data_IF_486143796281
#
_entry.id   IF_486143796281
#
_cell.length_a   1.000
_cell.length_b   1.000
_cell.length_c   1.000
_cell.angle_alpha   90.00
_cell.angle_beta   90.00
_cell.angle_gamma   90.00
#
_symmetry.space_group_name_H-M   'P 1'
#
loop_
_entity.id
_entity.type
_entity.pdbx_description
1 polymer ?
#
# COMPACT_ATOMS: atom_id res chain seq x y z
N UNK A 1 -19.89 -20.02 -5.57
CA UNK A 1 -18.48 -19.88 -5.13
C UNK A 1 -18.70 -18.32 -5.09
N UNK A 2 -18.29 -17.16 -4.20
CA UNK A 2 -17.95 -16.29 -3.93
C UNK A 2 -16.83 -15.48 -5.37
N UNK A 3 -17.30 -14.61 -5.58
CA UNK A 3 -16.59 -13.56 -7.14
C UNK A 3 -15.39 -13.28 -5.94
N UNK A 4 -13.79 -12.91 -5.75
CA UNK A 4 -13.07 -12.86 -5.22
C UNK A 4 -13.29 -11.18 -5.35
N UNK A 5 -12.62 -10.41 -4.47
CA UNK A 5 -12.78 -9.11 -4.55
C UNK A 5 -11.54 -8.70 -5.21
N UNK A 6 -11.90 -7.73 -5.93
CA UNK A 6 -10.59 -7.03 -6.63
C UNK A 6 -10.34 -5.69 -5.79
N UNK A 7 -9.06 -5.83 -5.78
CA UNK A 7 -8.27 -4.81 -4.93
C UNK A 7 -6.79 -4.44 -5.59
N UNK A 8 -6.53 -3.12 -5.42
CA UNK A 8 -5.14 -2.53 -5.49
C UNK A 8 -3.86 -2.62 -4.33
N UNK A 9 -2.44 -2.81 -4.60
CA UNK A 9 -1.80 -2.28 -2.98
C UNK A 9 -0.86 -1.14 -4.06
N UNK A 10 -0.46 -0.38 -3.34
CA UNK A 10 1.07 0.45 -3.91
C UNK A 10 2.40 0.22 -3.08
N UNK A 11 3.32 -0.26 -3.73
CA UNK A 11 4.77 0.12 -3.32
C UNK A 11 5.44 1.46 -3.77
N UNK A 12 4.88 2.70 -2.89
CA UNK A 12 5.47 3.71 -3.45
C UNK A 12 6.68 3.79 -2.72
N UNK A 13 7.70 4.05 -3.71
CA UNK A 13 9.21 4.38 -3.45
C UNK A 13 9.65 5.30 -3.90
N UNK A 14 10.01 5.70 -3.10
CA UNK A 14 11.45 6.67 -3.30
C UNK A 14 12.68 7.14 -3.13
N UNK A 15 13.63 7.28 -3.88
CA UNK A 15 14.82 7.65 -3.27
C UNK A 15 15.69 8.79 -2.96
N UNK A 16 16.34 8.72 -1.87
CA UNK A 16 16.82 9.93 -1.64
C UNK A 16 17.69 9.53 -1.10
N UNK A 17 18.48 8.91 0.64
CA UNK A 17 19.48 8.46 0.69
C UNK A 17 20.05 7.37 0.22
N UNK A 18 18.71 6.25 -0.03
CA UNK A 18 18.36 5.34 -0.58
C UNK A 18 17.07 4.87 -0.41
N UNK A 19 16.34 3.62 -1.10
CA UNK A 19 15.27 3.50 -1.03
C UNK A 19 14.09 3.16 -0.43
N UNK A 20 13.33 4.29 -0.42
CA UNK A 20 12.26 4.15 0.69
C UNK A 20 10.47 4.00 0.48
N UNK A 21 10.10 3.21 1.26
CA UNK A 21 8.51 2.89 1.36
C UNK A 21 7.95 3.49 1.84
N UNK A 22 6.97 3.81 1.02
CA UNK A 22 5.66 4.87 1.76
C UNK A 22 4.83 3.80 2.55
N UNK A 23 4.34 4.21 3.52
CA UNK A 23 3.73 3.43 5.26
C UNK A 23 2.94 4.64 5.93
N UNK A 24 1.96 3.89 6.15
CA UNK A 24 1.06 4.52 7.28
C UNK A 24 0.71 3.83 8.51
N UNK A 25 -0.12 3.89 9.49
CA UNK A 25 -0.33 3.72 10.57
C UNK A 25 -1.47 4.74 10.65
N UNK A 26 -2.86 3.71 11.30
CA UNK A 26 -3.98 4.36 11.76
C UNK A 26 -4.14 4.73 13.06
N UNK A 27 -4.11 6.04 13.02
CA UNK A 27 -3.86 6.83 14.17
C UNK A 27 -5.41 6.44 15.53
N UNK A 28 -6.86 5.96 14.65
CA UNK A 28 -7.63 5.63 15.27
C UNK A 28 -8.08 4.35 15.69
N UNK A 29 -6.66 3.16 15.39
CA UNK A 29 -6.75 1.66 15.30
C UNK A 29 -5.72 1.35 15.10
N UNK A 30 -4.40 1.65 16.47
CA UNK A 30 -3.33 1.47 16.60
C UNK A 30 -3.12 0.13 16.02
N UNK A 31 -3.69 -0.92 16.31
CA UNK A 31 -3.40 -2.36 16.41
C UNK A 31 -3.58 -2.83 15.26
N UNK A 32 -3.98 -1.83 14.06
CA UNK A 32 -4.21 -2.51 13.21
C UNK A 32 -2.91 -2.84 11.93
N UNK A 33 -1.79 -2.11 12.50
CA UNK A 33 -0.19 -2.60 12.13
C UNK A 33 0.09 -1.08 10.99
N UNK A 34 1.03 -1.10 10.49
CA UNK A 34 2.21 -0.76 9.61
C UNK A 34 1.05 -1.00 8.13
N UNK A 35 0.90 -0.28 7.57
CA UNK A 35 0.10 -0.46 6.30
C UNK A 35 0.66 0.11 4.92
N UNK A 36 0.75 -0.47 3.65
CA UNK A 36 0.94 0.54 2.13
C UNK A 36 -0.45 0.57 1.92
N UNK A 37 -0.50 1.45 0.91
CA UNK A 37 -2.14 2.37 0.38
C UNK A 37 -2.84 1.01 -0.39
N UNK A 38 -3.51 0.75 -0.14
CA UNK A 38 -4.61 -0.60 -1.01
C UNK A 38 -6.13 -0.37 -0.31
N UNK A 39 -6.95 -0.83 -1.50
CA UNK A 39 -8.30 -0.88 -1.61
C UNK A 39 -8.88 -1.08 -2.76
N UNK A 40 -10.45 -1.38 -2.47
CA UNK A 40 -10.84 -2.23 -3.74
C UNK A 40 -10.64 -1.30 -5.37
N UNK A 41 -10.97 -1.74 -5.93
CA UNK A 41 -11.30 -1.68 -7.44
C UNK A 41 -12.74 -1.60 -7.60
N UNK A 42 -12.72 -0.07 -7.98
CA UNK A 42 -14.31 -0.14 -8.50
C UNK A 42 -14.81 -0.55 -9.60
N UNK A 43 -16.46 -0.58 -10.13
CA UNK A 43 -16.56 -1.64 -11.21
C UNK A 43 -16.11 -0.69 -12.59
N UNK A 44 -15.68 0.86 -12.85
CA UNK A 44 -15.31 0.99 -13.48
C UNK A 44 -14.20 1.09 -14.05
N UNK A 45 -13.59 0.58 -13.00
CA UNK A 45 -11.93 0.98 -12.62
C UNK A 45 -10.98 0.13 -13.26
N UNK A 46 -10.06 0.81 -13.80
CA UNK A 46 -8.91 -0.98 -13.90
C UNK A 46 -7.95 -1.00 -12.86
N UNK A 47 -6.83 -1.56 -12.87
CA UNK A 47 -5.84 -1.28 -11.20
C UNK A 47 -5.34 -0.67 -11.44
N UNK A 48 -4.46 0.70 -12.86
CA UNK A 48 -3.81 1.75 -12.62
C UNK A 48 -4.52 2.90 -12.24
N UNK A 49 -6.09 2.98 -12.82
CA UNK A 49 -6.61 4.57 -12.23
C UNK A 49 -7.23 3.85 -10.57
N UNK A 50 -7.49 2.75 -9.94
CA UNK A 50 -7.17 2.50 -8.78
C UNK A 50 -6.39 2.69 -7.81
N UNK A 51 -5.06 2.18 -7.98
CA UNK A 51 -4.28 2.48 -7.54
C UNK A 51 -3.47 4.20 -7.30
N UNK A 52 -3.75 4.49 -8.09
CA UNK A 52 -4.27 5.87 -8.43
C UNK A 52 -4.30 7.12 -7.18
N UNK A 53 -5.73 6.74 -7.42
CA UNK A 53 -6.95 6.77 -6.47
C UNK A 53 -7.01 6.66 -4.95
N UNK A 54 -6.46 5.44 -4.86
CA UNK A 54 -6.14 4.74 -3.76
C UNK A 54 -4.99 6.05 -2.63
N UNK A 55 -3.88 6.03 -3.73
CA UNK A 55 -2.50 6.80 -2.84
C UNK A 55 -2.74 8.09 -2.40
N UNK A 56 -3.82 8.85 -3.32
CA UNK A 56 -4.52 9.63 -2.99
C UNK A 56 -5.17 9.89 -2.23
N UNK A 57 -5.88 9.15 -1.78
CA UNK A 57 -7.24 9.14 -0.91
C UNK A 57 -6.66 9.12 0.16
N UNK A 58 -5.82 7.96 0.56
CA UNK A 58 -5.42 7.28 1.32
C UNK A 58 -4.06 8.58 2.12
N UNK A 59 -2.82 8.87 1.33
CA UNK A 59 -1.95 9.60 2.17
C UNK A 59 -1.96 11.17 1.20
N UNK A 60 -3.21 11.64 0.55
CA UNK A 60 -2.26 12.75 -0.08
C UNK A 60 -1.61 13.11 -1.25
N UNK A 61 -0.74 11.91 -1.43
CA UNK A 61 0.00 12.65 -2.46
C UNK A 61 -0.51 11.81 -3.90
N UNK A 62 -0.43 12.81 -4.63
CA UNK A 62 -1.07 12.84 -6.10
C UNK A 62 -0.46 12.58 -6.93
N UNK A 63 1.20 12.71 -7.47
CA UNK A 63 1.76 12.74 -8.49
C UNK A 63 2.81 11.95 -8.31
N UNK A 64 2.49 10.59 -7.98
CA UNK A 64 3.01 9.17 -7.61
C UNK A 64 3.16 8.35 -9.39
N UNK A 65 3.46 8.40 -10.62
CA UNK A 65 3.41 7.90 -11.49
C UNK A 65 3.84 6.08 -11.01
N UNK A 66 2.40 5.08 -12.04
CA UNK A 66 3.00 3.98 -12.01
C UNK A 66 4.10 3.31 -12.71
N UNK A 67 5.29 2.74 -11.87
CA UNK A 67 6.14 2.07 -13.00
C UNK A 67 5.97 1.31 -13.19
N UNK A 68 5.01 0.06 -12.88
CA UNK A 68 4.63 -1.31 -13.03
C UNK A 68 4.08 -2.19 -12.38
N UNK A 69 3.51 -3.02 -12.65
CA UNK A 69 2.60 -4.44 -12.27
C UNK A 69 4.03 -5.00 -11.24
N UNK A 70 3.84 -5.51 -10.33
CA UNK A 70 4.55 -6.42 -9.04
C UNK A 70 4.21 -7.87 -9.06
N UNK A 71 2.83 -7.93 -9.17
CA UNK A 71 2.15 -9.27 -9.29
C UNK A 71 0.68 -9.55 -8.38
N UNK A 72 0.10 -10.35 -8.57
CA UNK A 72 -1.73 -10.59 -7.94
C UNK A 72 -1.04 -11.13 -6.27
N UNK A 73 -1.63 -11.31 -5.53
CA UNK A 73 -2.15 -11.57 -4.13
C UNK A 73 -3.15 -12.19 -4.26
N UNK A 74 -3.22 -13.46 -3.98
CA UNK A 74 -4.34 -13.97 -4.38
C UNK A 74 -5.19 -14.37 -2.85
N UNK A 75 -4.19 -14.11 -1.43
CA UNK A 75 -5.00 -14.58 -0.21
C UNK A 75 -6.19 -13.65 0.06
N UNK A 76 -7.02 -14.72 0.88
CA UNK A 76 -7.77 -14.47 1.23
C UNK A 76 -7.77 -13.05 2.07
N UNK A 77 -8.92 -12.58 2.63
CA UNK A 77 -9.13 -11.44 3.89
C UNK A 77 -8.72 -12.30 5.28
N UNK A 78 -7.63 -12.05 5.67
CA UNK A 78 -7.15 -12.50 6.93
C UNK A 78 -8.15 -12.96 8.14
N UNK A 79 -8.82 -12.03 8.09
CA UNK A 79 -9.86 -12.19 9.46
C UNK A 79 -11.29 -12.63 8.65
N UNK A 80 -11.90 -12.37 7.88
CA UNK A 80 -13.23 -12.91 7.24
C UNK A 80 -13.01 -14.16 6.41
N UNK A 81 -12.16 -14.11 5.44
CA UNK A 81 -11.49 -15.32 4.49
C UNK A 81 -12.06 -15.00 3.48
N UNK A 82 -12.93 -14.10 3.10
CA UNK A 82 -13.33 -13.79 1.82
C UNK A 82 -12.23 -13.65 0.34
N UNK A 83 -12.31 -14.37 -0.58
CA UNK A 83 -11.48 -14.36 -1.35
C UNK A 83 -11.54 -12.73 -1.84
N UNK A 84 -10.02 -12.42 -2.38
CA UNK A 84 -9.18 -11.40 -2.84
C UNK A 84 -8.37 -11.57 -3.85
N UNK A 85 -8.40 -10.83 -5.15
CA UNK A 85 -7.64 -10.85 -5.57
C UNK A 85 -6.80 -9.48 -5.63
N UNK A 86 -5.35 -8.82 -5.36
CA UNK A 86 -4.81 -7.89 -4.96
C UNK A 86 -3.93 -7.70 -5.88
N UNK A 87 -4.06 -6.97 -7.00
CA UNK A 87 -2.94 -6.16 -7.86
C UNK A 87 -2.00 -5.13 -7.45
N UNK A 88 -1.01 -5.74 -6.70
CA UNK A 88 0.13 -4.99 -6.32
C UNK A 88 1.17 -4.28 -7.59
N UNK A 89 1.14 -3.28 -7.47
CA UNK A 89 1.94 -2.29 -8.77
C UNK A 89 2.79 -0.79 -7.43
N UNK A 90 4.16 -0.81 -8.64
CA UNK A 90 5.02 0.04 -8.10
C UNK A 90 4.93 1.34 -8.94
N UNK A 91 4.85 2.25 -7.52
CA UNK A 91 4.87 3.80 -8.00
C UNK A 91 5.85 4.38 -7.52
N UNK A 92 6.68 5.51 -8.21
CA UNK A 92 7.40 6.04 -7.87
C UNK A 92 6.67 7.84 -6.95
N UNK A 93 7.93 7.94 -6.05
CA UNK A 93 7.61 9.16 -5.13
C UNK A 93 8.51 10.32 -5.55
N UNK A 94 8.40 11.44 -5.55
CA UNK A 94 9.23 12.59 -5.99
C UNK A 94 10.09 12.65 -4.25
N UNK A 95 11.25 12.85 -4.52
CA UNK A 95 12.60 12.62 -3.58
C UNK A 95 11.79 13.84 -2.46
N UNK A 96 11.46 15.20 -3.09
CA UNK A 96 11.32 16.25 -1.46
C UNK A 96 9.87 16.09 -1.50
N UNK A 97 9.32 14.91 -1.47
CA UNK A 97 8.00 14.79 -0.51
C UNK A 97 8.54 14.91 1.03
N UNK A 98 7.33 14.89 1.89
CA UNK A 98 7.73 14.84 2.96
C UNK A 98 8.08 13.63 3.66
N UNK A 99 8.86 13.56 4.75
CA UNK A 99 9.38 12.40 5.24
C UNK A 99 8.15 11.57 6.21
N UNK A 100 7.13 12.64 7.01
CA UNK A 100 5.97 11.89 7.46
C UNK A 100 4.95 13.16 7.69
N UNK A 101 3.68 12.85 7.67
CA UNK A 101 3.04 13.81 8.04
C UNK A 101 1.41 13.12 8.35
N UNK A 102 0.42 13.85 8.70
CA UNK A 102 -0.83 12.80 8.75
C UNK A 102 -2.14 13.43 8.11
N UNK A 103 -2.58 12.56 7.41
CA UNK A 103 -3.52 12.68 6.31
C UNK A 103 -4.87 12.41 6.92
N UNK A 104 -6.05 12.97 6.75
CA UNK A 104 -7.12 12.66 6.75
C UNK A 104 -7.80 11.78 5.30
N UNK A 105 -8.23 10.75 5.55
CA UNK A 105 -8.38 10.00 4.42
C UNK A 105 -9.66 10.28 3.39
N UNK A 106 -9.50 10.67 2.49
CA UNK A 106 -10.55 10.89 1.72
C UNK A 106 -11.48 9.90 0.98
N UNK A 107 -12.30 10.12 0.00
CA UNK A 107 -13.35 9.37 -0.62
C UNK A 107 -14.60 8.73 0.07
N UNK A 108 -14.99 7.91 -0.48
CA UNK A 108 -16.34 7.51 0.32
C UNK A 108 -16.21 6.16 0.69
N UNK A 109 -14.73 5.15 0.88
CA UNK A 109 -14.75 3.77 1.42
C UNK A 109 -14.68 4.11 2.99
N UNK A 110 -15.15 3.11 3.20
CA UNK A 110 -15.12 2.81 5.17
C UNK A 110 -14.26 3.51 5.79
N UNK A 111 -12.80 3.75 5.53
CA UNK A 111 -11.75 4.57 6.13
C UNK A 111 -11.85 5.75 5.77
N UNK A 112 -13.07 6.36 4.85
CA UNK A 112 -13.07 7.66 5.03
C UNK A 112 -13.59 8.86 6.27
N UNK A 113 -12.35 9.61 6.52
CA UNK A 113 -12.51 10.20 8.01
C UNK A 113 -11.67 10.32 8.91
N UNK A 114 -11.15 8.69 8.91
CA UNK A 114 -10.01 8.64 9.39
C UNK A 114 -8.73 8.96 9.45
N UNK A 115 -7.83 9.18 10.44
CA UNK A 115 -6.46 10.22 10.30
C UNK A 115 -5.10 9.04 9.74
N UNK A 116 -4.51 9.18 9.26
CA UNK A 116 -3.32 7.81 8.87
C UNK A 116 -1.99 9.03 9.40
N UNK A 117 -1.24 8.31 9.91
CA UNK A 117 -0.06 8.95 10.30
C UNK A 117 1.13 8.07 8.92
N UNK A 118 1.64 8.82 8.05
CA UNK A 118 2.23 8.69 6.89
C UNK A 118 3.79 9.14 7.18
N UNK A 119 4.34 7.83 6.63
CA UNK A 119 5.74 8.38 6.31
C UNK A 119 6.65 7.13 5.30
N UNK A 120 7.77 7.54 4.89
CA UNK A 120 8.96 6.90 4.51
C UNK A 120 9.52 6.02 5.29
N UNK A 121 9.62 4.83 5.10
CA UNK A 121 10.74 3.99 5.35
C UNK A 121 11.95 3.30 4.89
N UNK A 122 12.75 3.47 5.86
CA UNK A 122 13.88 3.01 4.66
C UNK A 122 13.49 1.29 4.30
N UNK A 123 14.14 0.78 3.06
CA UNK A 123 14.23 -0.33 2.44
C UNK A 123 15.58 -1.16 2.52
N UNK A 124 16.16 -2.26 3.45
CA UNK A 124 14.82 -3.08 3.57
C UNK A 124 14.05 -3.16 5.16
N UNK A 125 12.81 -3.33 5.03
CA UNK A 125 12.26 -3.11 6.39
C UNK A 125 13.05 -3.67 7.14
N UNK A 126 12.51 -2.72 8.83
CA UNK A 126 13.40 -3.50 10.11
C UNK A 126 12.01 -4.29 10.41
N UNK A 127 10.61 -4.87 9.99
CA UNK A 127 9.25 -5.78 10.42
C UNK A 127 9.06 -5.85 9.53
N UNK A 128 7.32 -6.51 10.02
CA UNK A 128 6.95 -7.17 8.57
C UNK A 128 5.47 -5.98 8.78
N UNK A 129 5.00 -5.93 7.64
CA UNK A 129 3.76 -5.24 7.82
C UNK A 129 2.37 -5.84 7.80
N UNK A 130 1.27 -5.21 8.28
CA UNK A 130 -0.17 -5.61 8.18
C UNK A 130 -0.75 -6.41 7.28
N UNK A 131 -1.28 -7.91 7.36
CA UNK A 131 -1.98 -8.50 6.21
C UNK A 131 -0.40 -8.78 5.06
N UNK A 132 0.61 -9.14 5.74
CA UNK A 132 1.43 -9.52 4.44
C UNK A 132 1.54 -8.46 3.46
N UNK A 133 1.94 -7.30 3.96
CA UNK A 133 1.87 -6.11 2.38
C UNK A 133 3.03 -6.56 2.18
N UNK A 134 3.78 -6.85 2.71
CA UNK A 134 5.35 -6.91 1.93
C UNK A 134 5.70 -7.80 1.34
N UNK A 135 5.38 -9.12 0.90
CA UNK A 135 5.59 -10.10 0.55
C UNK A 135 6.00 -10.30 -0.88
N UNK A 136 5.68 -9.12 -1.82
CA UNK A 136 5.56 -9.27 -3.05
C UNK A 136 7.55 -7.81 -2.97
N UNK A 137 7.81 -7.61 -2.42
CA UNK A 137 9.01 -6.62 -2.11
C UNK A 137 10.16 -7.24 -2.44
N UNK A 138 10.47 -8.44 -2.52
CA UNK A 138 11.72 -9.28 -3.13
C UNK A 138 11.19 -9.23 -4.17
N UNK A 139 10.43 -9.25 -4.97
CA UNK A 139 10.38 -9.31 -6.38
C UNK A 139 11.22 -7.50 -7.08
N UNK A 140 10.81 -6.73 -6.51
CA UNK A 140 11.50 -5.18 -6.98
C UNK A 140 13.02 -5.20 -6.54
N UNK A 141 13.48 -6.05 -5.41
CA UNK A 141 14.63 -6.18 -5.22
C UNK A 141 15.18 -7.42 -4.10
N UNK A 142 15.22 -8.33 -4.66
CA UNK A 142 15.89 -9.53 -3.51
C UNK A 142 16.31 -9.05 -2.53
N UNK A 143 17.18 -7.80 -1.93
CA UNK A 143 17.24 -7.39 -1.02
C UNK A 143 16.53 -7.00 -0.46
N UNK A 144 15.13 -6.33 -0.31
CA UNK A 144 13.94 -6.34 0.35
C UNK A 144 13.01 -7.40 0.64
N UNK A 145 13.24 -8.29 0.67
CA UNK A 145 13.02 -9.61 1.17
C UNK A 145 12.60 -9.12 2.36
N UNK A 146 11.64 -9.44 3.05
CA UNK A 146 11.48 -9.45 5.01
C UNK A 146 12.18 -10.91 5.55
N UNK A 147 12.93 -10.78 6.31
CA UNK A 147 13.54 -11.90 6.67
C UNK A 147 12.90 -12.78 7.72
N UNK A 148 12.12 -11.68 8.54
CA UNK A 148 11.24 -11.87 9.91
C UNK A 148 9.87 -12.88 9.47
N UNK A 149 9.71 -12.85 8.10
CA UNK A 149 8.74 -13.90 7.65
C UNK A 149 8.97 -15.36 7.33
N UNK A 150 8.78 -16.16 8.74
CA UNK A 150 8.88 -17.43 8.57
C UNK A 150 8.08 -18.61 9.10
#
# INVERSE_FOLDING_TARGET
>A
MPTPRRRVAAYVIRHRAGPELLVFDHLDIPDAGTQIPAGGIRADEDPHTAVLREVTEETGLDLCPVIGAVGIDHRPHPITGQPRHTHVLHLHAPEDDHDSWIHTVRGTDTDAGLQFACRFVSLPLSGSLADEQDLFLGRLDPDWTTLTRR
#
